data_IF_879484086279
#
_entry.id   IF_879484086279
#
_cell.length_a   1.000
_cell.length_b   1.000
_cell.length_c   1.000
_cell.angle_alpha   90.00
_cell.angle_beta   90.00
_cell.angle_gamma   90.00
#
_symmetry.space_group_name_H-M   'P 1'
#
loop_
_entity.id
_entity.type
_entity.pdbx_description
1 polymer ?
#
# COMPACT_ATOMS: atom_id res chain seq x y z
N UNK A 1 -27.06 -3.43 0.27
CA UNK A 1 -27.24 -1.97 0.32
C UNK A 1 -27.41 -1.13 -1.08
N UNK A 2 -27.93 -1.65 -2.40
CA UNK A 2 -28.39 -1.31 -3.61
C UNK A 2 -29.94 -0.40 -2.98
N UNK A 3 -30.44 -1.29 -2.15
CA UNK A 3 -31.57 -0.76 -1.44
C UNK A 3 -31.71 0.74 -0.77
N UNK A 4 -30.17 0.76 -0.34
CA UNK A 4 -30.19 2.05 0.39
C UNK A 4 -30.16 3.09 -0.54
N UNK A 5 -29.13 3.40 -1.42
CA UNK A 5 -28.82 3.82 -2.81
C UNK A 5 -30.05 4.32 -3.46
N UNK A 6 -31.21 3.42 -3.85
CA UNK A 6 -32.27 3.87 -4.16
C UNK A 6 -33.31 4.84 -3.48
N UNK A 7 -32.82 4.72 -2.11
CA UNK A 7 -33.46 5.47 -1.15
C UNK A 7 -32.83 6.62 -0.55
N UNK A 8 -31.42 7.12 -1.67
CA UNK A 8 -30.70 8.20 -1.24
C UNK A 8 -30.17 8.13 -0.14
N UNK A 9 -30.14 6.79 0.97
CA UNK A 9 -29.61 7.03 2.19
C UNK A 9 -27.79 6.81 1.92
N UNK A 10 -27.04 6.12 1.30
CA UNK A 10 -26.07 6.29 1.01
C UNK A 10 -25.58 6.35 -1.05
N UNK A 11 -24.76 7.35 -0.98
CA UNK A 11 -23.87 7.18 -2.53
C UNK A 11 -23.80 6.24 -3.40
N UNK A 12 -22.60 5.38 -2.34
CA UNK A 12 -21.58 4.36 -3.34
C UNK A 12 -21.65 3.30 -2.67
N UNK A 13 -21.05 2.26 -2.90
CA UNK A 13 -20.67 1.08 -2.30
C UNK A 13 -19.26 1.11 -2.27
N UNK A 14 -18.39 0.52 -1.58
CA UNK A 14 -17.32 -0.08 -1.54
C UNK A 14 -16.68 -1.20 -0.91
N UNK A 15 -15.52 -1.61 -0.89
CA UNK A 15 -15.53 -3.05 -0.72
C UNK A 15 -13.93 -2.94 0.23
N UNK A 16 -13.40 -3.64 1.16
CA UNK A 16 -12.16 -3.57 1.62
C UNK A 16 -11.56 -5.21 1.92
N UNK A 17 -10.64 -5.13 1.03
CA UNK A 17 -9.53 -6.51 1.00
C UNK A 17 -10.25 -7.33 0.50
N UNK A 18 -10.82 -7.30 -0.81
CA UNK A 18 -11.51 -8.17 -1.74
C UNK A 18 -10.75 -8.45 -2.59
N UNK A 19 -10.68 -10.64 -3.05
CA UNK A 19 -9.76 -10.60 -4.49
C UNK A 19 -10.65 -10.23 -5.50
N UNK A 20 -10.20 -10.03 -6.75
CA UNK A 20 -10.46 -9.55 -7.81
C UNK A 20 -11.76 -10.16 -8.45
N UNK A 21 -11.63 -11.36 -8.27
CA UNK A 21 -13.12 -12.63 -9.14
C UNK A 21 -14.30 -11.95 -7.85
N UNK A 22 -14.18 -12.13 -6.08
CA UNK A 22 -15.23 -10.66 -5.67
C UNK A 22 -15.56 -9.34 -6.28
N UNK A 23 -14.87 -8.35 -6.28
CA UNK A 23 -14.97 -7.35 -7.00
C UNK A 23 -16.37 -7.89 -8.54
N UNK A 24 -15.35 -8.96 -8.99
CA UNK A 24 -15.80 -8.58 -10.22
C UNK A 24 -17.13 -9.08 -10.41
N UNK A 25 -17.28 -10.19 -9.28
CA UNK A 25 -19.14 -11.16 -9.33
C UNK A 25 -19.85 -9.69 -8.33
N UNK A 26 -19.54 -8.91 -7.65
CA UNK A 26 -20.08 -7.73 -7.20
C UNK A 26 -20.44 -6.79 -7.85
N UNK A 27 -19.32 -6.38 -9.03
CA UNK A 27 -20.00 -5.41 -10.26
C UNK A 27 -21.19 -5.64 -10.81
N UNK A 28 -21.43 -6.76 -11.50
CA UNK A 28 -22.21 -7.72 -11.79
C UNK A 28 -23.93 -7.19 -11.21
N UNK A 29 -23.72 -6.66 -10.13
CA UNK A 29 -25.53 -6.61 -9.26
C UNK A 29 -25.52 -5.09 -9.35
N UNK A 30 -24.01 -4.23 -9.44
CA UNK A 30 -24.18 -2.90 -8.95
C UNK A 30 -22.49 -1.94 -8.99
N UNK A 31 -22.27 -1.02 -9.21
CA UNK A 31 -21.17 -0.65 -10.14
C UNK A 31 -20.37 -0.37 -8.66
N UNK A 32 -19.01 -0.76 -8.20
CA UNK A 32 -18.14 -0.45 -6.97
C UNK A 32 -17.53 0.55 -6.96
N UNK A 33 -17.77 1.51 -6.56
CA UNK A 33 -17.02 3.02 -6.38
C UNK A 33 -15.65 2.93 -6.00
N UNK A 34 -15.17 2.28 -5.12
CA UNK A 34 -13.67 1.96 -4.20
C UNK A 34 -13.36 0.62 -3.65
N UNK A 35 -12.30 0.23 -3.91
CA UNK A 35 -11.70 -1.18 -3.20
C UNK A 35 -10.60 -0.20 -2.32
N UNK A 36 -10.92 -0.41 -0.39
CA UNK A 36 -9.59 -0.23 0.01
C UNK A 36 -8.62 -1.61 0.31
N UNK A 37 -7.29 -1.99 -0.42
CA UNK A 37 -6.62 -2.73 -0.01
C UNK A 37 -5.21 -2.27 0.47
N UNK A 38 -4.66 -2.86 1.02
CA UNK A 38 -3.03 -2.92 1.50
C UNK A 38 -2.16 -2.86 0.35
N UNK A 39 -1.69 -1.71 -0.45
CA UNK A 39 -0.88 -2.01 -1.62
C UNK A 39 0.31 -0.73 -1.32
N UNK A 40 1.36 -0.72 -1.76
CA UNK A 40 2.83 -0.68 -1.38
C UNK A 40 3.74 -0.97 -2.17
N UNK A 41 5.09 -0.77 -2.12
CA UNK A 41 6.36 -1.44 -2.45
C UNK A 41 6.80 -2.88 -1.65
N UNK A 42 6.15 -3.05 -0.24
CA UNK A 42 6.11 -4.00 0.34
C UNK A 42 5.19 -5.14 0.44
N UNK A 43 3.64 -4.82 -0.05
CA UNK A 43 2.99 -5.42 -0.11
C UNK A 43 2.06 -5.17 -1.80
N UNK A 44 2.80 -6.06 -3.28
CA UNK A 44 2.35 -6.38 -4.09
C UNK A 44 1.16 -6.72 -4.47
N UNK A 45 0.63 -7.58 -3.88
CA UNK A 45 -0.23 -8.88 -3.74
C UNK A 45 -1.62 -8.08 -4.65
N UNK A 46 -2.08 -6.92 -5.14
CA UNK A 46 -2.87 -6.04 -5.86
C UNK A 46 -2.71 -6.26 -7.05
N UNK A 47 -1.55 -6.52 -7.62
CA UNK A 47 -0.71 -6.63 -8.68
C UNK A 47 -1.49 -7.80 -9.22
N UNK A 48 -1.45 -8.84 -8.84
CA UNK A 48 -1.66 -9.84 -9.05
C UNK A 48 -3.55 -10.09 -9.82
N UNK A 49 -4.05 -8.76 -9.75
CA UNK A 49 -5.16 -8.29 -10.83
C UNK A 49 -6.54 -7.74 -10.19
N UNK A 50 -6.10 -7.32 -9.08
CA UNK A 50 -7.32 -6.52 -8.31
C UNK A 50 -6.58 -5.42 -8.85
N UNK A 51 -5.59 -4.40 -8.98
CA UNK A 51 -5.23 -3.16 -9.94
C UNK A 51 -5.71 -3.53 -10.85
N UNK A 52 -5.70 -4.58 -11.54
CA UNK A 52 -6.11 -4.44 -13.43
C UNK A 52 -7.50 -4.67 -13.44
N UNK A 53 -8.26 -5.05 -12.27
CA UNK A 53 -9.80 -5.60 -12.37
C UNK A 53 -10.44 -3.92 -12.16
N UNK A 54 -10.06 -3.07 -10.73
CA UNK A 54 -10.34 -2.20 -10.82
C UNK A 54 -10.24 -1.24 -11.52
N UNK A 55 -8.82 -0.82 -12.57
CA UNK A 55 -9.33 -0.09 -13.88
C UNK A 55 -10.13 -0.46 -14.82
N UNK A 56 -10.21 -2.27 -15.40
CA UNK A 56 -11.52 -2.18 -15.77
C UNK A 56 -12.85 -1.81 -15.59
N UNK A 57 -13.01 -2.10 -14.18
CA UNK A 57 -14.36 -1.75 -13.62
C UNK A 57 -14.68 0.31 -13.78
N UNK A 58 -13.81 0.59 -13.47
CA UNK A 58 -13.81 2.12 -13.50
C UNK A 58 -14.14 2.16 -11.34
N UNK A 59 -13.03 1.44 -11.13
CA UNK A 59 -13.29 1.18 -9.43
C UNK A 59 -12.44 1.73 -9.19
N UNK A 60 -12.27 2.47 -8.15
CA UNK A 60 -10.79 3.29 -7.23
C UNK A 60 -10.22 2.18 -6.21
N UNK A 61 -8.73 2.32 -6.88
CA UNK A 61 -8.10 1.41 -5.32
C UNK A 61 -7.44 2.14 -4.57
N UNK A 62 -7.97 2.49 -3.45
CA UNK A 62 -7.86 2.99 -2.22
C UNK A 62 -6.27 2.14 -1.65
N UNK A 63 -5.27 2.98 -1.82
CA UNK A 63 -4.26 2.17 -1.33
C UNK A 63 -3.76 2.16 0.17
N UNK A 64 -3.94 2.18 1.21
CA UNK A 64 -3.72 1.63 2.88
C UNK A 64 -2.20 1.37 3.29
N UNK A 65 -1.32 2.17 4.22
CA UNK A 65 -0.46 1.75 4.02
C UNK A 65 0.86 1.81 3.21
N UNK A 66 0.64 2.85 2.85
CA UNK A 66 1.25 2.89 1.00
C UNK A 66 2.87 3.64 1.45
N UNK A 67 3.35 3.49 2.81
CA UNK A 67 4.75 3.63 3.27
C UNK A 67 5.06 2.41 4.01
N UNK A 68 4.52 1.28 3.58
CA UNK A 68 5.00 0.24 4.50
C UNK A 68 4.77 -0.23 5.26
N UNK A 69 3.83 0.46 6.57
CA UNK A 69 3.99 0.99 7.76
C UNK A 69 5.24 1.48 8.40
N UNK A 70 6.03 2.84 8.17
CA UNK A 70 7.50 3.35 8.25
C UNK A 70 8.48 2.38 7.31
N UNK A 71 8.06 1.25 6.98
CA UNK A 71 9.33 0.56 6.35
C UNK A 71 10.12 1.83 5.26
N UNK A 72 9.31 2.28 4.65
CA UNK A 72 9.65 3.40 3.76
C UNK A 72 9.31 4.62 3.74
N UNK A 73 10.23 4.99 4.59
CA UNK A 73 10.13 6.62 5.23
C UNK A 73 11.63 6.99 5.85
N UNK A 74 12.23 7.62 5.78
CA UNK A 74 13.59 7.97 6.24
C UNK A 74 14.08 7.92 7.76
N UNK A 75 13.22 7.36 8.08
CA UNK A 75 12.87 7.12 9.87
C UNK A 75 12.09 6.30 9.86
N UNK A 76 12.50 5.30 9.95
CA UNK A 76 11.70 3.52 10.25
C UNK A 76 11.23 3.65 11.81
N UNK A 77 10.15 3.31 12.33
CA UNK A 77 10.11 2.76 13.96
C UNK A 77 11.06 2.17 14.29
N UNK A 78 11.65 2.36 15.54
CA UNK A 78 13.02 1.46 15.94
C UNK A 78 12.08 0.28 16.28
N UNK A 79 12.95 -0.70 16.38
CA UNK A 79 12.12 -2.42 17.22
C UNK A 79 11.60 -2.38 17.72
N UNK A 80 12.32 -0.97 19.43
CA UNK A 80 11.33 -1.48 20.04
C UNK A 80 10.47 -0.49 20.26
N UNK A 81 10.03 0.11 19.44
CA UNK A 81 8.72 0.91 19.31
C UNK A 81 7.77 -0.38 18.98
N UNK A 82 7.83 -0.79 17.55
CA UNK A 82 7.01 -1.71 16.63
C UNK A 82 7.21 -3.06 17.62
N UNK A 83 7.39 -3.63 18.43
CA UNK A 83 7.50 -4.33 19.27
C UNK A 83 6.13 -4.42 20.43
N UNK A 84 6.06 -2.84 20.58
CA UNK A 84 4.56 -3.15 21.62
C UNK A 84 3.75 -2.68 20.86
N UNK A 85 3.41 -2.01 19.94
CA UNK A 85 2.28 -1.35 19.45
C UNK A 85 1.37 -2.76 18.57
N UNK A 86 0.23 -2.64 19.52
CA UNK A 86 -0.82 -4.11 19.20
C UNK A 86 -0.69 -4.70 17.92
N UNK A 87 -1.05 -3.43 16.61
CA UNK A 87 -0.65 -4.43 15.43
C UNK A 87 0.25 -5.06 15.14
N UNK A 88 1.58 -4.49 14.96
CA UNK A 88 2.88 -4.89 14.77
C UNK A 88 3.51 -6.17 15.53
N UNK A 89 3.33 -6.47 17.12
CA UNK A 89 4.03 -6.87 18.03
C UNK A 89 3.72 -8.73 17.66
N UNK A 90 2.89 -8.98 16.90
CA UNK A 90 2.23 -10.44 16.44
C UNK A 90 2.47 -10.02 14.91
N UNK A 91 2.97 -9.06 14.33
CA UNK A 91 3.07 -9.67 12.65
C UNK A 91 4.12 -9.61 12.52
N UNK A 92 4.09 -11.16 11.47
CA UNK A 92 4.89 -11.41 10.65
C UNK A 92 6.36 -10.38 10.27
N UNK A 93 5.89 -9.69 9.32
CA UNK A 93 7.01 -8.78 9.24
C UNK A 93 8.01 -7.85 10.37
N UNK A 94 7.06 -7.64 11.60
CA UNK A 94 7.86 -7.27 12.58
C UNK A 94 8.42 -8.18 13.36
N UNK A 95 8.31 -9.31 13.88
CA UNK A 95 8.84 -10.09 14.04
C UNK A 95 10.62 -9.80 14.18
N UNK A 96 11.46 -9.74 15.11
CA UNK A 96 12.27 -9.61 15.46
C UNK A 96 13.69 -9.70 14.18
N UNK A 97 13.57 -10.92 13.88
CA UNK A 97 14.69 -11.49 12.25
C UNK A 97 14.11 -10.90 11.35
N UNK A 98 13.19 -10.57 11.25
CA UNK A 98 12.60 -10.05 9.55
C UNK A 98 12.67 -8.74 9.80
N UNK A 99 11.86 -8.14 11.04
CA UNK A 99 11.82 -6.76 10.97
C UNK A 99 14.00 -6.27 10.43
N UNK A 100 14.75 -6.60 11.34
CA UNK A 100 15.70 -6.27 11.09
C UNK A 100 16.35 -6.72 9.06
N UNK A 101 15.87 -7.67 8.76
CA UNK A 101 16.39 -8.03 7.92
C UNK A 101 15.77 -6.95 7.04
N UNK A 102 14.44 -6.57 6.81
CA UNK A 102 13.58 -5.84 6.56
C UNK A 102 13.93 -4.10 6.13
N UNK A 103 14.67 -4.10 7.45
CA UNK A 103 15.30 -2.29 7.79
C UNK A 103 16.80 -2.53 6.66
N UNK A 104 17.38 -3.17 6.73
CA UNK A 104 18.61 -3.34 5.49
C UNK A 104 18.27 -3.66 4.19
N UNK A 105 17.17 -4.07 3.92
CA UNK A 105 16.49 -3.81 2.32
C UNK A 105 16.07 -2.22 2.09
N UNK A 106 15.35 -2.47 3.58
CA UNK A 106 14.47 -0.67 2.83
C UNK A 106 16.08 0.96 3.27
N UNK A 107 17.25 0.18 4.02
CA UNK A 107 17.79 0.84 4.08
C UNK A 107 18.67 1.62 2.36
N UNK A 108 18.89 0.22 1.40
CA UNK A 108 19.32 0.72 0.16
C UNK A 108 18.09 1.25 -0.23
N UNK A 109 17.02 1.30 -0.48
CA UNK A 109 15.78 2.28 -1.33
C UNK A 109 16.06 3.75 -0.34
N UNK A 110 16.55 3.87 0.86
CA UNK A 110 16.74 5.23 1.67
C UNK A 110 17.74 5.99 0.72
N UNK A 111 18.73 4.86 0.43
CA UNK A 111 20.22 5.59 -0.27
C UNK A 111 19.99 5.89 -1.24
N UNK A 112 19.17 5.11 -2.01
CA UNK A 112 18.61 5.39 -3.28
C UNK A 112 17.76 6.77 -3.58
N UNK A 113 16.81 7.15 -2.83
CA UNK A 113 15.71 8.25 -2.34
C UNK A 113 16.72 9.30 -2.54
N UNK A 114 17.58 9.54 -1.72
CA UNK A 114 18.38 9.97 -1.07
C UNK A 114 19.77 10.51 -2.32
N UNK A 115 19.71 9.91 -3.13
CA UNK A 115 20.59 10.00 -4.42
C UNK A 115 20.03 10.63 -5.74
N UNK A 116 18.46 10.22 -5.64
CA UNK A 116 17.58 11.49 -6.35
C UNK A 116 17.30 12.45 -5.84
N UNK A 117 18.19 12.91 -4.74
CA UNK A 117 17.39 13.96 -3.77
C UNK A 117 16.25 14.23 -3.43
N UNK A 118 15.20 13.06 -2.74
CA UNK A 118 13.70 13.11 -2.82
C UNK A 118 14.15 12.47 -1.24
N UNK A 119 12.64 12.43 -0.31
CA UNK A 119 12.06 12.01 0.89
C UNK A 119 11.69 10.23 0.13
N UNK A 120 12.15 9.31 1.26
CA UNK A 120 11.61 7.97 0.62
C UNK A 120 10.49 8.00 0.41
N UNK A 121 9.65 8.50 1.26
CA UNK A 121 7.87 8.71 1.87
C UNK A 121 7.48 8.64 0.28
N UNK A 122 7.86 10.00 -0.20
CA UNK A 122 7.69 10.80 -1.30
C UNK A 122 7.89 9.79 -2.62
N UNK A 123 8.94 9.39 -3.02
CA UNK A 123 9.25 8.18 -3.92
C UNK A 123 8.39 6.82 -4.05
N UNK A 124 8.47 6.43 -2.69
CA UNK A 124 7.30 5.03 -2.57
C UNK A 124 5.69 5.77 -2.91
N UNK A 125 5.48 6.67 -2.73
CA UNK A 125 4.19 7.48 -3.09
C UNK A 125 3.94 7.55 -4.63
N UNK A 126 4.97 8.36 -4.92
CA UNK A 126 4.74 8.36 -6.60
C UNK A 126 5.29 7.41 -7.54
N UNK A 127 5.94 6.36 -7.11
CA UNK A 127 5.88 4.90 -7.49
C UNK A 127 4.55 4.26 -7.64
N UNK A 128 4.06 4.41 -6.48
CA UNK A 128 2.70 3.91 -6.04
C UNK A 128 1.61 4.53 -7.42
N UNK A 129 1.31 6.07 -6.96
CA UNK A 129 1.12 6.78 -8.33
C UNK A 129 1.28 6.48 -9.89
N UNK A 130 2.51 6.35 -9.92
CA UNK A 130 2.94 5.91 -11.19
C UNK A 130 1.77 4.63 -11.84
N UNK A 131 1.39 3.70 -10.98
CA UNK A 131 0.36 2.18 -11.06
C UNK A 131 -0.85 2.66 -12.05
N UNK A 132 -1.17 3.99 -12.18
CA UNK A 132 -2.30 4.12 -12.55
C UNK A 132 -3.36 5.64 -12.06
N UNK A 133 -4.25 6.06 -12.85
CA UNK A 133 -4.54 7.19 -12.25
C UNK A 133 -5.65 6.61 -11.06
N UNK A 134 -6.60 5.25 -11.48
CA UNK A 134 -7.70 4.76 -10.18
C UNK A 134 -6.88 4.82 -8.95
N UNK A 135 -5.81 4.56 -8.64
CA UNK A 135 -5.07 4.63 -7.31
C UNK A 135 -5.11 5.55 -6.75
N UNK A 136 -5.58 5.46 -4.87
CA UNK A 136 -5.63 6.87 -4.10
C UNK A 136 -4.65 6.30 -2.73
N UNK A 137 -3.82 6.63 -3.03
CA UNK A 137 -2.79 6.56 -1.65
C UNK A 137 -3.55 7.31 -0.25
N UNK A 138 -3.74 6.59 0.52
CA UNK A 138 -3.94 6.84 1.79
C UNK A 138 -2.93 7.03 2.90
N UNK A 139 -1.87 7.60 3.06
CA UNK A 139 -0.35 7.87 3.89
C UNK A 139 -1.05 8.48 5.49
N UNK A 140 -0.91 7.76 6.63
CA UNK A 140 -0.95 8.47 7.88
C UNK A 140 0.10 9.41 7.94
N UNK A 141 -0.31 10.58 8.45
CA UNK A 141 0.65 11.14 9.26
C UNK A 141 0.02 12.17 10.67
N UNK A 142 1.18 12.42 11.19
CA UNK A 142 0.79 13.42 12.82
C UNK A 142 1.34 14.35 12.78
N UNK A 143 2.54 14.75 11.51
CA UNK A 143 3.13 16.39 11.57
C UNK A 143 2.77 16.85 10.29
N UNK A 144 2.94 18.10 9.78
CA UNK A 144 2.74 19.30 8.83
C UNK A 144 4.20 19.17 7.64
N UNK A 145 5.14 18.71 8.52
CA UNK A 145 6.49 18.55 8.02
C UNK A 145 6.31 17.39 7.02
N UNK A 146 5.82 16.31 7.79
CA UNK A 146 5.44 15.05 6.81
C UNK A 146 4.65 14.50 5.82
N UNK A 147 3.35 15.79 6.03
CA UNK A 147 2.43 16.02 5.25
C UNK A 147 3.22 16.83 3.91
N UNK A 148 3.45 17.35 4.68
CA UNK A 148 4.04 18.55 2.97
C UNK A 148 5.02 16.93 2.20
N UNK A 149 6.14 16.56 2.89
CA UNK A 149 7.38 15.39 2.68
C UNK A 149 6.03 13.96 1.20
N UNK A 150 4.35 13.89 1.77
CA UNK A 150 3.88 12.91 1.35
C UNK A 150 3.49 13.83 0.11
N UNK A 151 2.77 15.03 0.00
CA UNK A 151 2.43 15.98 -1.08
C UNK A 151 3.15 16.01 -1.85
N UNK A 152 4.87 16.19 -2.40
CA UNK A 152 5.54 15.80 -2.89
C UNK A 152 6.00 15.36 -3.89
N UNK A 153 5.22 13.88 -3.49
CA UNK A 153 5.49 12.86 -4.22
C UNK A 153 4.70 13.08 -5.90
N UNK A 154 3.94 13.99 -5.72
CA UNK A 154 3.35 14.53 -6.88
C UNK A 154 4.01 15.06 -7.91
N UNK A 155 5.21 15.43 -7.82
CA UNK A 155 5.94 16.11 -8.36
C UNK A 155 7.29 15.49 -8.57
N UNK A 156 7.19 13.93 -8.47
CA UNK A 156 7.89 13.41 -8.83
C UNK A 156 7.89 12.54 -9.94
N UNK A 157 8.57 12.78 -11.05
CA UNK A 157 8.48 11.71 -12.31
C UNK A 157 9.28 10.72 -12.34
N UNK A 158 8.45 9.83 -12.17
CA UNK A 158 8.66 8.40 -12.34
C UNK A 158 8.92 7.75 -13.62
N UNK A 159 10.13 7.44 -14.44
CA UNK A 159 10.48 6.92 -15.21
C UNK A 159 10.73 5.43 -15.22
N UNK A 160 10.85 4.63 -16.58
CA UNK A 160 11.14 3.56 -16.38
C UNK A 160 12.58 3.06 -15.69
N UNK A 161 13.76 4.03 -15.48
CA UNK A 161 15.03 3.85 -15.46
C UNK A 161 14.67 3.62 -13.38
N UNK A 162 14.34 4.73 -13.43
CA UNK A 162 13.81 4.71 -11.61
C UNK A 162 13.26 3.29 -11.05
N UNK A 163 11.98 2.65 -12.27
CA UNK A 163 11.24 1.75 -11.64
C UNK A 163 12.06 0.49 -11.55
N UNK A 164 12.99 -0.07 -12.66
CA UNK A 164 13.90 -0.41 -12.68
C UNK A 164 14.88 -0.64 -11.46
N UNK A 165 15.12 0.52 -11.59
CA UNK A 165 16.26 0.48 -10.20
C UNK A 165 15.61 -0.10 -8.64
N UNK A 166 14.59 0.75 -8.30
CA UNK A 166 13.35 0.10 -7.83
C UNK A 166 13.29 -1.16 -7.45
N UNK A 167 13.04 -1.74 -8.57
CA UNK A 167 12.48 -3.16 -8.54
C UNK A 167 13.57 -4.16 -8.43
N UNK A 168 15.12 -3.56 -9.23
CA UNK A 168 16.42 -3.85 -8.19
C UNK A 168 16.70 -4.28 -6.35
N UNK A 169 16.44 -3.19 -6.04
CA UNK A 169 16.33 -3.06 -4.78
C UNK A 169 15.64 -3.84 -3.80
N UNK A 170 14.37 -3.30 -4.49
CA UNK A 170 13.04 -3.56 -3.64
C UNK A 170 11.91 -4.89 -4.61
N UNK A 171 12.73 -5.96 -5.20
CA UNK A 171 11.81 -6.88 -6.10
C UNK A 171 9.72 -7.52 -5.25
N UNK A 172 9.27 -8.27 -6.00
CA UNK A 172 8.07 -8.31 -5.83
C UNK A 172 8.53 -9.64 -4.87
N UNK A 173 8.07 -9.29 -3.74
CA UNK A 173 8.03 -10.38 -2.37
C UNK A 173 9.42 -10.36 -1.75
N UNK A 174 10.00 -8.98 -1.67
CA UNK A 174 11.05 -8.59 -1.36
C UNK A 174 11.22 -8.58 0.75
N UNK A 175 9.92 -8.46 0.81
CA UNK A 175 9.49 -8.52 2.24
C UNK A 175 9.72 -9.66 3.15
N UNK A 176 10.27 -9.80 4.00
CA UNK A 176 10.73 -10.79 5.29
C UNK A 176 9.08 -10.72 5.90
N UNK A 177 8.90 -12.35 5.89
CA UNK A 177 7.46 -12.54 6.82
C UNK A 177 6.04 -11.68 5.97
N UNK A 178 5.30 -13.15 6.27
CA UNK A 178 3.50 -12.61 5.49
C UNK A 178 3.56 -10.71 6.12
N UNK A 179 2.54 -10.40 5.68
CA UNK A 179 1.66 -8.90 5.84
C UNK A 179 0.81 -9.09 7.03
N UNK A 180 -0.02 -10.23 7.32
CA UNK A 180 -0.66 -11.15 8.63
C UNK A 180 -0.10 -11.98 9.01
N UNK A 181 -0.28 -11.99 10.47
CA UNK A 181 -0.56 -13.10 10.89
C UNK A 181 -1.73 -14.01 10.47
N UNK A 182 -2.04 -15.46 10.82
CA UNK A 182 -3.13 -16.14 10.75
C UNK A 182 -4.52 -15.27 11.37
N UNK A 183 -4.39 -14.93 12.90
CA UNK A 183 -5.36 -14.54 13.45
C UNK A 183 -5.73 -12.94 12.79
N UNK A 184 -4.70 -11.52 12.11
CA UNK A 184 -5.05 -11.18 11.31
C UNK A 184 -5.41 -11.06 9.64
N UNK A 185 -5.41 -12.56 9.37
CA UNK A 185 -6.08 -13.19 8.48
C UNK A 185 -7.50 -13.24 8.32
N UNK A 186 -8.32 -13.49 9.25
CA UNK A 186 -9.73 -13.37 9.78
C UNK A 186 -10.15 -12.25 8.98
N UNK A 187 -11.42 -12.42 8.13
CA UNK A 187 -11.16 -11.16 7.06
C UNK A 187 -10.95 -10.62 5.69
N UNK A 188 -9.92 -10.22 5.67
CA UNK A 188 -9.61 -10.03 3.85
C UNK A 188 -9.58 -11.53 3.35
N UNK A 189 -9.63 -11.26 2.26
CA UNK A 189 -9.57 -12.27 0.97
C UNK A 189 -8.30 -12.07 0.85
N UNK A 190 -7.59 -13.66 0.47
CA UNK A 190 -5.93 -13.71 -0.01
C UNK A 190 -5.85 -13.21 -1.93
N UNK A 191 -4.83 -12.49 -1.58
CA UNK A 191 -4.88 -12.04 -3.33
C UNK A 191 -5.26 -10.93 -3.35
N UNK A 192 -5.90 -9.78 -2.26
CA UNK A 192 -6.26 -8.04 -2.67
C UNK A 192 -5.46 -7.31 -2.31
#
# INVERSE_FOLDING_TARGET
LVKFIKKGKIKSIGFSEIAPTSLKRASKIHHIAAVQSEYSLSTRSPEMGLVQECKNLGTALVAFSPVGRSFLTDSPLSYDVVKELDFTKNNPRFLEQNYMQNIILTDKFREYANDLGVKTASLSLAWLLSKGEHIIPIPGTRSEKHLDELVLSKDIEINDTIISEIEKILPIGWAYGDRYSDAQWIGPERYC
#
